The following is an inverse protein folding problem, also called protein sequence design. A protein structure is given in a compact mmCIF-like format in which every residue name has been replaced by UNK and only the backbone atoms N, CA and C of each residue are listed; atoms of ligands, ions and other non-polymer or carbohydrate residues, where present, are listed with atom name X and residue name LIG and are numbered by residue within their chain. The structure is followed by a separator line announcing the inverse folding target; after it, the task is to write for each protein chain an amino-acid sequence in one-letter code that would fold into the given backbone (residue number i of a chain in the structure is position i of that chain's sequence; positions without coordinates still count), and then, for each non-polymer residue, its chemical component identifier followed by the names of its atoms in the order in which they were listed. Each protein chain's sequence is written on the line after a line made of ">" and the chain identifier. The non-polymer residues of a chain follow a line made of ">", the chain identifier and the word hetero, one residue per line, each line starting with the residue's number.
data_IF_354616533405
#
_entry.id   IF_354616533405
#
_cell.length_a   1.000
_cell.length_b   1.000
_cell.length_c   1.000
_cell.angle_alpha   90.00
_cell.angle_beta   90.00
_cell.angle_gamma   90.00
#
_symmetry.space_group_name_H-M   'P 1'
#
loop_
_entity.id
_entity.type
_entity.pdbx_description
1 polymer ?
#
# COMPACT_ATOMS: atom_id res chain seq x y z
N UNK A 1 -16.01 0.67 26.94
CA UNK A 1 -15.69 -0.32 26.20
C UNK A 1 -15.40 0.77 24.86
N UNK A 2 -14.11 0.44 24.31
CA UNK A 2 -14.24 0.84 23.00
C UNK A 2 -13.98 -0.52 22.07
N UNK A 3 -15.64 0.33 20.65
CA UNK A 3 -14.82 -0.67 19.68
C UNK A 3 -14.06 -0.22 18.36
N UNK A 4 -13.17 -0.87 18.33
CA UNK A 4 -12.00 -0.16 17.06
C UNK A 4 -12.44 -1.06 15.94
N UNK A 5 -13.08 0.13 15.13
CA UNK A 5 -13.39 -0.65 13.85
C UNK A 5 -12.49 0.13 12.37
N UNK A 6 -11.92 -0.66 11.78
CA UNK A 6 -10.88 -0.31 10.75
C UNK A 6 -11.80 -0.53 9.32
N UNK A 7 -11.95 0.68 8.47
CA UNK A 7 -11.72 0.82 7.18
C UNK A 7 -10.41 0.32 6.28
N UNK A 8 -10.59 -0.96 5.70
CA UNK A 8 -9.72 -1.22 4.61
C UNK A 8 -10.22 -1.46 3.33
N UNK A 9 -9.06 -1.24 2.46
CA UNK A 9 -9.38 -1.31 0.54
C UNK A 9 -9.38 -3.38 0.35
N UNK A 10 -9.09 -4.24 0.89
CA UNK A 10 -8.84 -5.53 0.99
C UNK A 10 -9.68 -6.03 2.02
N UNK A 11 -9.98 -7.55 1.48
CA UNK A 11 -10.35 -8.80 2.57
C UNK A 11 -8.88 -8.93 3.51
N UNK A 12 -7.62 -8.88 2.83
CA UNK A 12 -6.80 -9.38 3.87
C UNK A 12 -6.38 -8.87 4.92
N UNK A 13 -6.70 -7.67 5.24
CA UNK A 13 -6.73 -6.50 6.91
C UNK A 13 -7.86 -7.71 7.78
N UNK A 14 -8.59 -8.15 7.12
CA UNK A 14 -9.92 -9.11 7.56
C UNK A 14 -9.05 -10.23 8.42
N UNK A 15 -8.94 -11.11 7.57
CA UNK A 15 -8.01 -11.89 7.98
C UNK A 15 -6.81 -11.77 8.91
N UNK A 16 -5.88 -10.68 8.74
CA UNK A 16 -5.09 -10.26 9.48
C UNK A 16 -5.42 -10.00 10.96
N UNK A 17 -6.32 -8.85 11.24
CA UNK A 17 -7.28 -8.84 12.31
C UNK A 17 -8.05 -9.72 13.23
N UNK A 18 -7.99 -10.83 12.69
CA UNK A 18 -8.38 -12.69 13.47
C UNK A 18 -6.95 -13.35 14.35
N UNK A 19 -5.92 -12.87 13.30
CA UNK A 19 -4.82 -13.73 13.79
C UNK A 19 -4.67 -13.65 15.26
N UNK A 20 -3.55 -14.63 15.89
CA UNK A 20 -3.45 -14.82 17.37
C UNK A 20 -2.40 -13.80 17.67
N UNK A 21 -1.29 -13.40 16.74
CA UNK A 21 -0.55 -12.25 17.21
C UNK A 21 -0.96 -10.92 17.50
N UNK A 22 -2.36 -10.86 16.85
CA UNK A 22 -2.67 -9.11 17.71
C UNK A 22 -3.52 -9.35 18.66
N UNK A 23 -4.00 -10.75 19.29
CA UNK A 23 -4.83 -10.75 20.33
C UNK A 23 -3.96 -10.26 21.67
N UNK A 24 -4.18 -9.50 22.22
CA UNK A 24 -3.11 -9.52 23.79
C UNK A 24 -4.10 -10.21 24.57
N UNK A 25 -3.57 -11.37 25.47
CA UNK A 25 -4.08 -12.31 26.35
C UNK A 25 -4.15 -11.11 27.66
N UNK A 26 -3.38 -10.71 28.23
CA UNK A 26 -2.99 -10.13 29.24
C UNK A 26 -4.36 -8.43 29.56
N UNK A 27 -4.41 -8.30 28.24
CA UNK A 27 -5.95 -7.01 28.17
C UNK A 27 -7.38 -7.99 27.93
N UNK A 28 -7.09 -8.99 27.10
CA UNK A 28 -8.03 -9.92 26.71
C UNK A 28 -8.92 -8.87 25.39
N UNK A 29 -8.18 -8.79 24.78
CA UNK A 29 -8.72 -7.35 23.91
C UNK A 29 -7.68 -7.60 22.25
N UNK A 30 -8.45 -7.72 21.35
CA UNK A 30 -7.69 -7.27 19.80
C UNK A 30 -7.64 -5.99 19.63
N UNK A 31 -6.68 -5.79 18.38
CA UNK A 31 -6.00 -4.52 18.50
C UNK A 31 -7.55 -4.12 17.65
N UNK A 32 -7.54 -4.53 16.96
CA UNK A 32 -9.20 -4.55 15.88
C UNK A 32 -10.20 -5.29 16.14
N UNK A 33 -11.57 -4.97 16.52
CA UNK A 33 -12.80 -5.23 16.86
C UNK A 33 -13.25 -6.06 15.45
N UNK A 34 -13.17 -5.65 14.47
CA UNK A 34 -14.14 -4.92 13.00
C UNK A 34 -13.02 -4.49 11.72
N UNK A 35 -13.28 -4.81 10.75
CA UNK A 35 -13.05 -4.64 9.79
C UNK A 35 -13.67 -4.76 8.52
N UNK A 36 -13.72 -3.59 7.97
CA UNK A 36 -15.29 -3.15 7.00
C UNK A 36 -14.49 -2.76 5.64
N UNK A 37 -14.75 -3.88 4.54
CA UNK A 37 -14.24 -3.33 3.25
C UNK A 37 -15.23 -2.17 2.70
N UNK A 38 -14.13 -1.79 1.75
CA UNK A 38 -14.50 -0.34 1.09
C UNK A 38 -16.01 -0.83 0.39
N UNK A 39 -16.14 -2.47 -0.23
CA UNK A 39 -17.43 -2.66 -0.82
C UNK A 39 -18.52 -2.65 0.39
N UNK A 40 -18.37 -3.41 1.67
CA UNK A 40 -19.15 -3.51 2.59
C UNK A 40 -19.83 -1.83 3.05
N UNK A 41 -18.52 -1.15 3.43
CA UNK A 41 -19.32 0.38 3.38
C UNK A 41 -20.57 1.17 2.85
N UNK A 42 -19.66 0.78 1.10
CA UNK A 42 -20.85 0.84 -0.47
C UNK A 42 -22.37 0.23 0.12
N UNK A 43 -22.38 -1.36 0.77
CA UNK A 43 -23.24 -1.85 0.61
C UNK A 43 -24.06 -1.65 1.78
N UNK A 44 -23.99 -0.72 2.64
CA UNK A 44 -24.31 -0.20 3.63
C UNK A 44 -25.14 1.20 3.49
N UNK A 45 -24.31 1.91 2.88
CA UNK A 45 -24.67 3.02 2.06
C UNK A 45 -25.94 2.91 1.30
N UNK A 46 -26.16 1.83 0.34
CA UNK A 46 -27.10 1.37 -0.69
C UNK A 46 -28.57 1.13 0.35
N UNK A 47 -28.48 0.44 1.08
CA UNK A 47 -29.46 0.07 2.14
C UNK A 47 -29.80 0.93 2.81
N UNK A 48 -29.53 1.86 2.99
CA UNK A 48 -29.87 2.77 3.64
C UNK A 48 -30.66 4.50 2.65
N UNK A 49 -29.73 4.39 1.70
CA UNK A 49 -30.27 4.62 0.54
C UNK A 49 -29.56 6.31 0.49
N UNK A 50 -28.21 6.03 1.25
CA UNK A 50 -27.27 7.25 0.76
C UNK A 50 -26.29 7.75 -0.59
N UNK A 51 -26.63 8.39 -1.04
CA UNK A 51 -26.04 8.83 -2.01
C UNK A 51 -24.09 9.62 -1.31
N UNK A 52 -22.79 9.57 -2.20
CA UNK A 52 -21.71 10.34 -1.21
C UNK A 52 -21.69 11.48 -2.30
N UNK A 53 -22.65 11.66 -3.23
CA UNK A 53 -22.75 13.28 -3.82
C UNK A 53 -23.85 13.98 -3.30
N UNK A 54 -24.53 13.66 -2.03
CA UNK A 54 -25.75 14.46 -1.31
C UNK A 54 -24.60 13.79 0.48
N UNK A 55 -23.55 13.72 0.85
CA UNK A 55 -22.37 14.02 1.78
C UNK A 55 -22.01 15.23 2.05
N UNK A 56 -22.37 16.31 2.63
CA UNK A 56 -21.07 17.09 3.20
C UNK A 56 -20.00 16.79 3.23
N UNK A 57 -18.87 17.54 2.94
CA UNK A 57 -17.55 17.21 3.58
C UNK A 57 -17.43 17.43 5.27
N UNK A 58 -16.85 16.71 5.65
CA UNK A 58 -17.00 17.05 7.46
C UNK A 58 -15.44 17.04 7.69
N UNK A 59 -14.78 17.59 8.85
CA UNK A 59 -13.53 17.56 9.33
C UNK A 59 -13.41 16.24 10.01
N UNK A 60 -11.85 15.69 9.93
CA UNK A 60 -11.68 14.46 10.76
C UNK A 60 -11.18 15.15 12.42
N UNK A 61 -12.04 14.06 13.54
CA UNK A 61 -12.53 13.76 14.89
C UNK A 61 -10.48 14.01 15.15
N UNK A 62 -9.83 15.14 16.08
CA UNK A 62 -8.88 15.02 16.70
C UNK A 62 -8.56 14.16 17.79
N UNK A 63 -9.01 13.11 17.40
CA UNK A 63 -8.25 11.93 18.54
C UNK A 63 -7.42 11.96 19.30
N UNK A 64 -6.19 12.25 18.13
CA UNK A 64 -4.97 11.76 19.12
C UNK A 64 -4.38 13.20 19.25
N UNK A 65 -4.49 14.38 19.45
CA UNK A 65 -3.69 15.69 19.85
C UNK A 65 -3.06 16.39 18.60
N UNK A 66 -3.01 17.85 19.05
CA UNK A 66 -2.29 19.03 18.44
C UNK A 66 -2.58 18.84 17.23
N UNK A 67 -3.74 20.14 16.38
CA UNK A 67 -3.28 21.17 15.87
C UNK A 67 -2.68 21.38 14.45
N UNK A 68 -2.35 20.31 13.59
CA UNK A 68 -1.60 20.37 12.07
C UNK A 68 -3.29 19.50 11.63
N UNK A 69 -3.51 20.24 10.16
CA UNK A 69 -4.20 19.82 9.25
C UNK A 69 -3.91 18.46 9.25
N UNK A 70 -4.74 17.27 9.77
CA UNK A 70 -4.44 16.11 9.19
C UNK A 70 -4.98 15.90 7.65
N UNK A 71 -3.96 16.91 6.87
CA UNK A 71 -3.79 16.73 5.22
C UNK A 71 -3.56 15.30 5.15
N UNK A 72 -5.21 14.39 4.34
CA UNK A 72 -4.62 13.47 3.78
C UNK A 72 -3.05 12.97 2.96
N UNK A 73 -2.36 12.65 4.07
CA UNK A 73 -0.81 12.65 3.36
C UNK A 73 -0.78 11.55 2.47
N UNK A 74 -1.00 11.41 1.78
CA UNK A 74 -0.49 10.80 0.52
C UNK A 74 1.09 10.97 0.70
N UNK A 75 1.35 9.64 0.87
CA UNK A 75 3.37 10.03 0.76
C UNK A 75 3.51 10.51 -0.91
N UNK A 76 4.50 11.36 -1.34
CA UNK A 76 4.55 11.63 -2.37
C UNK A 76 4.56 10.51 -3.64
N UNK A 77 4.76 8.80 -3.17
CA UNK A 77 4.71 7.93 -3.49
C UNK A 77 3.18 8.08 -4.57
N UNK A 78 3.59 7.11 -5.43
CA UNK A 78 2.59 6.85 -6.42
C UNK A 78 1.69 5.78 -6.08
N UNK A 79 0.39 5.97 -4.96
CA UNK A 79 -0.52 5.33 -4.15
C UNK A 79 0.40 4.38 -3.32
N UNK A 80 0.28 3.22 -2.71
CA UNK A 80 0.79 2.33 -1.75
C UNK A 80 2.43 2.49 -1.75
N UNK A 81 3.06 3.01 -2.59
CA UNK A 81 4.16 2.86 -3.20
C UNK A 81 5.43 3.84 -2.32
N UNK A 82 4.92 4.30 -1.02
CA UNK A 82 5.51 5.29 -0.36
C UNK A 82 6.78 4.84 0.54
N UNK A 83 6.55 3.46 0.39
CA UNK A 83 7.63 2.84 1.88
C UNK A 83 8.91 2.46 0.93
N UNK A 84 9.13 2.14 -0.40
CA UNK A 84 10.55 2.00 -1.03
C UNK A 84 11.07 3.39 -1.51
N UNK A 85 10.28 4.15 -2.02
CA UNK A 85 10.79 5.67 -1.81
C UNK A 85 11.41 6.48 -0.69
N UNK A 86 11.00 6.35 0.47
CA UNK A 86 11.41 6.50 1.57
C UNK A 86 12.40 6.32 2.61
N UNK A 87 12.50 4.65 2.60
CA UNK A 87 13.53 3.92 2.77
C UNK A 87 14.72 4.32 1.86
N UNK A 88 14.31 4.51 0.15
CA UNK A 88 15.68 4.39 -0.22
C UNK A 88 16.22 6.17 -0.41
N UNK A 89 15.40 6.80 -0.32
CA UNK A 89 16.18 8.70 0.06
C UNK A 89 16.36 8.40 1.48
N UNK A 90 15.66 8.06 2.41
CA UNK A 90 16.47 7.91 3.34
C UNK A 90 17.81 7.35 4.04
N UNK A 91 18.20 5.55 3.33
CA UNK A 91 18.99 5.20 2.82
C UNK A 91 20.17 6.06 2.52
N UNK A 92 19.98 6.46 1.10
CA UNK A 92 21.00 7.36 0.76
C UNK A 92 21.60 8.48 1.28
N UNK A 93 20.53 9.39 1.95
CA UNK A 93 21.00 10.53 2.79
C UNK A 93 22.06 9.94 4.29
N UNK A 94 21.22 8.77 4.86
CA UNK A 94 22.33 8.41 5.86
C UNK A 94 23.31 7.60 6.02
N UNK A 95 23.04 6.88 4.98
CA UNK A 95 24.27 5.65 4.81
C UNK A 95 25.32 6.19 3.98
N UNK A 96 25.11 7.12 3.01
CA UNK A 96 25.96 7.68 1.50
C UNK A 96 26.01 9.01 1.35
N UNK A 97 25.35 9.67 2.31
CA UNK A 97 25.61 11.11 2.19
C UNK A 97 24.99 11.90 0.94
N UNK A 98 24.33 11.31 0.30
CA UNK A 98 23.25 11.60 -0.93
C UNK A 98 21.73 11.66 -1.00
N UNK A 99 22.21 13.49 -0.76
CA UNK A 99 20.85 13.80 -0.77
C UNK A 99 19.35 13.61 -2.24
N UNK A 100 18.61 12.40 -2.31
CA UNK A 100 17.94 12.02 -3.09
C UNK A 100 16.32 12.73 -3.47
N UNK A 101 16.58 13.74 -3.96
CA UNK A 101 15.36 14.53 -4.44
C UNK A 101 14.12 13.76 -5.13
N UNK A 102 14.61 13.41 -6.56
CA UNK A 102 13.94 12.92 -6.92
C UNK A 102 14.07 11.10 -7.80
N UNK A 103 13.27 9.58 -7.61
CA UNK A 103 13.61 8.84 -7.77
C UNK A 103 13.53 8.49 -9.10
N UNK A 104 13.88 7.94 -10.12
CA UNK A 104 13.90 7.40 -11.25
C UNK A 104 13.46 5.74 -11.47
N UNK A 105 12.43 5.22 -11.77
CA UNK A 105 11.90 3.73 -12.01
C UNK A 105 12.04 3.13 -13.22
N UNK A 106 13.06 2.04 -12.74
CA UNK A 106 13.47 1.17 -14.30
C UNK A 106 12.49 0.18 -14.43
N UNK A 107 11.97 0.21 -15.52
CA UNK A 107 10.80 -0.96 -15.83
C UNK A 107 11.46 -2.06 -15.93
N UNK A 108 11.53 -3.68 -15.28
CA UNK A 108 11.99 -4.66 -15.90
C UNK A 108 11.23 -5.32 -17.00
N UNK A 109 10.59 -6.17 -16.26
CA UNK A 109 9.75 -7.16 -17.16
C UNK A 109 8.03 -6.46 -17.91
N UNK A 110 7.73 -6.19 -17.02
CA UNK A 110 6.36 -5.21 -16.93
C UNK A 110 6.51 -4.09 -15.99
N UNK A 111 5.09 -3.42 -16.14
CA UNK A 111 5.04 -1.91 -15.31
C UNK A 111 4.81 -2.28 -14.15
N UNK A 112 4.43 -3.94 -13.31
CA UNK A 112 4.53 -4.08 -11.80
C UNK A 112 5.85 -4.61 -11.88
N UNK A 113 6.90 -4.39 -12.19
CA UNK A 113 8.25 -4.93 -11.59
C UNK A 113 8.96 -3.54 -12.33
N UNK A 114 9.25 -3.04 -10.92
CA UNK A 114 10.44 -1.99 -11.28
C UNK A 114 11.55 -2.43 -10.69
N UNK A 115 12.64 -1.53 -11.04
CA UNK A 115 13.86 -1.30 -10.32
C UNK A 115 14.18 0.20 -10.13
N UNK A 116 14.88 0.53 -8.83
CA UNK A 116 15.79 1.54 -8.25
C UNK A 116 16.91 1.40 -8.29
N UNK A 117 17.94 2.42 -8.28
CA UNK A 117 19.38 2.29 -8.65
C UNK A 117 19.93 3.62 -8.01
N UNK A 118 20.97 3.85 -7.35
CA UNK A 118 21.67 4.49 -6.71
C UNK A 118 22.88 4.20 -7.10
N UNK A 119 23.74 5.08 -8.18
CA UNK A 119 24.87 4.74 -8.69
C UNK A 119 25.74 6.12 -8.09
N UNK A 120 27.57 5.71 -7.99
CA UNK A 120 27.92 7.14 -8.08
C UNK A 120 29.27 6.43 -8.05
N UNK A 121 30.06 7.51 -9.24
CA UNK A 121 31.37 7.11 -9.54
C UNK A 121 31.58 6.08 -10.55
N UNK A 122 30.15 5.30 -10.99
CA UNK A 122 30.56 3.88 -11.72
C UNK A 122 29.75 2.55 -10.87
N UNK A 123 29.92 2.92 -9.40
CA UNK A 123 29.35 1.93 -8.90
C UNK A 123 28.06 1.90 -8.16
N UNK A 124 27.26 0.82 -8.36
CA UNK A 124 25.88 0.82 -7.99
C UNK A 124 26.13 0.82 -6.19
N UNK A 125 25.66 1.63 -5.88
CA UNK A 125 25.56 1.98 -3.80
C UNK A 125 24.38 1.39 -3.43
N UNK A 126 23.25 1.32 -4.28
CA UNK A 126 22.29 0.84 -3.87
C UNK A 126 21.13 0.40 -5.21
N UNK A 127 20.27 -0.97 -4.94
CA UNK A 127 19.73 -0.75 -5.30
C UNK A 127 18.15 -2.09 -5.10
N UNK A 128 17.15 -1.04 -4.92
CA UNK A 128 16.21 -1.83 -4.48
C UNK A 128 14.97 -1.81 -5.75
N UNK A 129 14.24 -2.92 -5.63
CA UNK A 129 12.86 -3.23 -6.33
C UNK A 129 11.27 -3.58 -5.88
N UNK A 130 10.36 -2.73 -6.41
CA UNK A 130 9.38 -2.86 -6.30
C UNK A 130 8.19 -3.83 -7.57
N UNK A 131 7.62 -4.82 -6.71
CA UNK A 131 7.05 -5.74 -6.89
C UNK A 131 5.82 -6.31 -7.01
N UNK A 132 4.94 -6.27 -8.04
CA UNK A 132 3.52 -6.05 -7.64
C UNK A 132 2.46 -7.31 -8.17
N UNK A 133 1.86 -7.70 -7.63
CA UNK A 133 0.67 -9.14 -8.43
C UNK A 133 1.68 -10.28 -8.28
N UNK A 134 0.82 -11.32 -7.57
CA UNK A 134 1.74 -12.48 -7.15
C UNK A 134 1.89 -13.50 -8.34
N UNK A 135 2.34 -12.92 -9.27
CA UNK A 135 3.05 -13.67 -10.69
C UNK A 135 4.46 -13.25 -10.44
N UNK A 136 4.54 -11.99 -10.58
CA UNK A 136 5.92 -11.29 -10.09
C UNK A 136 6.50 -11.95 -9.02
N UNK A 137 6.09 -12.15 -8.06
CA UNK A 137 6.08 -12.52 -6.70
C UNK A 137 7.00 -13.72 -6.57
N UNK A 138 6.11 -14.56 -7.45
CA UNK A 138 6.62 -16.09 -7.46
C UNK A 138 7.87 -16.23 -8.26
N UNK A 139 7.89 -15.44 -9.24
CA UNK A 139 9.66 -15.07 -10.22
C UNK A 139 10.55 -14.67 -8.94
N UNK A 140 10.17 -13.62 -7.91
CA UNK A 140 11.42 -13.48 -7.01
C UNK A 140 11.63 -14.25 -6.18
N UNK A 141 10.77 -15.23 -5.68
CA UNK A 141 11.36 -16.30 -4.82
C UNK A 141 11.97 -17.23 -5.45
N UNK A 142 11.83 -17.55 -6.98
CA UNK A 142 12.63 -18.31 -7.36
C UNK A 142 13.55 -17.98 -7.68
N UNK A 143 13.79 -16.40 -8.21
CA UNK A 143 15.43 -15.48 -7.85
C UNK A 143 15.75 -16.01 -7.07
N UNK A 144 15.12 -15.79 -5.87
CA UNK A 144 16.13 -15.39 -4.20
C UNK A 144 16.58 -17.34 -4.67
N UNK A 145 15.86 -18.15 -4.49
CA UNK A 145 16.45 -19.90 -4.16
C UNK A 145 17.36 -19.94 -5.16
N UNK A 146 17.74 -19.42 -6.26
CA UNK A 146 18.75 -19.44 -7.19
C UNK A 146 20.13 -18.22 -6.45
N UNK A 147 19.99 -17.76 -5.32
CA UNK A 147 20.69 -16.81 -4.81
C UNK A 147 21.41 -15.74 -5.74
N UNK A 148 19.93 -15.25 -6.91
CA UNK A 148 20.75 -13.93 -7.91
C UNK A 148 19.05 -12.75 -7.88
N UNK A 149 20.15 -12.61 -6.36
CA UNK A 149 18.95 -10.89 -6.04
C UNK A 149 20.43 -10.22 -5.83
N UNK A 150 19.94 -8.82 -6.63
CA UNK A 150 21.43 -7.81 -6.41
C UNK A 150 20.42 -6.34 -5.44
N UNK A 151 19.53 -6.95 -4.93
CA UNK A 151 18.39 -5.95 -3.80
C UNK A 151 18.47 -6.18 -2.59
N UNK A 152 18.96 -4.86 -1.87
CA UNK A 152 19.01 -5.11 -0.58
C UNK A 152 17.82 -4.64 0.00
N UNK A 153 16.50 -3.97 -0.64
CA UNK A 153 15.24 -4.11 -0.23
C UNK A 153 14.16 -4.55 -1.21
N UNK A 154 12.92 -5.27 -1.07
CA UNK A 154 12.67 -5.54 -2.09
C UNK A 154 10.99 -5.26 -1.65
N UNK A 155 10.27 -4.33 -2.15
CA UNK A 155 8.40 -3.98 -1.76
C UNK A 155 7.54 -4.75 -2.42
N UNK A 156 6.87 -5.40 -1.98
CA UNK A 156 6.09 -6.19 -2.43
C UNK A 156 4.53 -6.46 -2.31
N UNK A 157 3.57 -6.14 -3.45
CA UNK A 157 2.21 -5.82 -3.30
C UNK A 157 1.68 -7.25 -3.79
N UNK A 158 0.54 -7.89 -3.23
CA UNK A 158 0.11 -8.99 -4.02
C UNK A 158 -0.88 -8.62 -4.66
N UNK A 159 -1.30 -7.70 -5.27
CA UNK A 159 -2.14 -6.50 -5.71
C UNK A 159 -1.58 -5.89 -7.10
N UNK A 160 -1.83 -6.46 -8.16
CA UNK A 160 -1.46 -5.68 -9.56
C UNK A 160 -1.64 -3.96 -9.82
N UNK A 161 -1.01 -3.01 -10.25
CA UNK A 161 -0.69 -1.52 -9.90
C UNK A 161 -1.20 -0.85 -8.85
N UNK A 162 -0.02 -0.35 -8.01
CA UNK A 162 -0.05 0.14 -6.74
C UNK A 162 -0.77 1.55 -6.30
N UNK A 163 -1.59 1.69 -7.82
CA UNK A 163 -2.31 3.14 -7.87
C UNK A 163 -3.98 2.47 -6.58
N UNK A 164 -4.19 2.98 -5.97
CA UNK A 164 -5.86 3.39 -5.33
C UNK A 164 -6.54 2.69 -6.36
N UNK A 165 -6.84 1.24 -6.19
CA UNK A 165 -8.36 0.83 -6.90
C UNK A 165 -9.35 1.33 -7.35
N UNK A 166 -9.56 2.67 -7.13
CA UNK A 166 -10.78 3.56 -7.04
C UNK A 166 -11.08 3.45 -9.05
N UNK A 167 -10.47 2.88 -10.04
CA UNK A 167 -11.31 3.24 -11.39
C UNK A 167 -11.50 1.90 -12.02
N UNK A 168 -11.96 0.40 -11.40
CA UNK A 168 -12.37 -0.59 -11.69
C UNK A 168 -13.62 -1.30 -11.27
N UNK A 169 -14.18 -0.66 -10.40
CA UNK A 169 -15.66 -1.22 -10.17
C UNK A 169 -16.91 0.14 -10.50
N UNK A 170 -16.56 0.41 -11.92
CA UNK A 170 -17.73 0.88 -13.06
C UNK A 170 -18.50 -0.30 -13.58
N UNK A 171 -19.33 -0.02 -14.50
CA UNK A 171 -20.04 -1.23 -14.45
C UNK A 171 -19.01 -1.88 -15.74
N UNK A 172 -18.04 -3.26 -15.97
CA UNK A 172 -18.25 -3.41 -17.38
C UNK A 172 -19.24 -3.17 -18.20
N UNK A 173 -18.81 -2.71 -19.20
CA UNK A 173 -19.59 -2.14 -20.67
C UNK A 173 -19.32 -3.63 -21.20
N UNK A 174 -20.52 -4.01 -21.19
CA UNK A 174 -21.22 -5.20 -21.55
C UNK A 174 -20.47 -5.78 -22.82
N UNK A 175 -19.94 -7.27 -22.94
CA UNK A 175 -19.78 -7.63 -24.17
C UNK A 175 -21.11 -7.78 -25.38
N UNK A 176 -20.89 -6.63 -26.06
CA UNK A 176 -21.68 -6.83 -27.32
C UNK A 176 -21.56 -7.75 -28.78
N UNK A 177 -21.58 -8.81 -28.61
CA UNK A 177 -21.54 -9.74 -29.81
C UNK A 177 -22.82 -10.14 -30.28
N UNK A 178 -22.39 -9.60 -31.01
CA UNK A 178 -23.24 -10.07 -33.01
C UNK A 178 -23.43 -8.56 -33.49
#
# INVERSE_FOLDING_TARGET
>A
MIYHVVVAPCFDKKLEAVREEFYNSLLETRDVDCVLTSKEIYRLMQKRKISVEELGSVPLDHLLGEGGDVALMRHDGRGSEGFLEHVFKHTAKEVFAIDVQEITYKTLRNRDFQEVTLEKDGETLLQFAAIYGFRNIQTLVHRMKKGRLPYQLVEVLSCPGGKPQSCRSGPCPHAAGS
#
